data_IF_427327554195
#
_entry.id   IF_427327554195
#
_cell.length_a   1.000
_cell.length_b   1.000
_cell.length_c   1.000
_cell.angle_alpha   90.00
_cell.angle_beta   90.00
_cell.angle_gamma   90.00
#
_symmetry.space_group_name_H-M   'P 1'
#
loop_
_entity.id
_entity.type
_entity.pdbx_description
1 polymer ?
#
# COMPACT_ATOMS: atom_id res chain seq x y z
N UNK A 1 19.40 18.52 38.03
CA UNK A 1 18.05 17.11 37.46
C UNK A 1 17.53 18.29 37.96
N UNK A 2 16.40 18.13 36.32
CA UNK A 2 15.12 19.19 36.88
C UNK A 2 14.40 17.55 36.11
N UNK A 3 13.01 17.44 36.32
CA UNK A 3 12.26 16.40 36.52
C UNK A 3 11.69 16.51 34.62
N UNK A 4 11.96 15.60 33.58
CA UNK A 4 10.81 15.38 32.24
C UNK A 4 9.47 15.70 33.09
N UNK A 5 8.60 16.89 32.51
CA UNK A 5 7.84 16.58 32.13
C UNK A 5 7.28 15.57 31.03
N UNK A 6 7.16 13.96 31.09
CA UNK A 6 6.48 13.19 30.32
C UNK A 6 5.16 13.94 29.87
N UNK A 7 4.67 14.72 28.58
CA UNK A 7 3.47 14.83 27.80
C UNK A 7 3.68 13.68 27.15
N UNK A 8 2.27 13.03 27.41
CA UNK A 8 1.96 11.89 26.81
C UNK A 8 1.73 12.31 25.18
N UNK A 9 3.00 12.53 24.10
CA UNK A 9 2.54 12.10 23.11
C UNK A 9 2.04 10.77 22.90
N UNK A 10 0.19 11.76 22.54
CA UNK A 10 -0.82 10.96 21.90
C UNK A 10 -0.04 11.36 20.22
N UNK A 11 0.53 10.34 19.31
CA UNK A 11 0.78 10.23 18.11
C UNK A 11 -0.22 11.11 17.22
N UNK A 12 0.43 12.23 17.29
CA UNK A 12 -0.31 13.47 16.23
C UNK A 12 0.39 13.41 15.10
N UNK A 13 0.99 11.90 14.27
CA UNK A 13 1.10 11.68 13.32
C UNK A 13 0.24 11.79 12.27
N UNK A 14 -1.14 11.52 13.10
CA UNK A 14 -1.83 11.59 11.90
C UNK A 14 -2.89 12.60 11.75
N UNK A 15 -3.21 12.98 10.52
CA UNK A 15 -4.56 13.56 9.67
C UNK A 15 -3.84 15.14 9.84
N UNK A 16 -3.06 15.41 8.30
CA UNK A 16 -3.05 16.83 8.44
C UNK A 16 -3.01 16.17 6.83
N UNK A 17 -4.28 15.82 6.26
CA UNK A 17 -4.74 15.55 5.11
C UNK A 17 -5.72 16.89 3.87
N UNK A 18 -4.31 17.41 3.27
CA UNK A 18 -5.13 18.50 2.43
C UNK A 18 -5.87 18.23 1.36
N UNK A 19 -6.23 17.12 1.38
CA UNK A 19 -7.26 16.76 0.12
C UNK A 19 -6.78 15.69 -0.63
N UNK A 20 -7.18 15.16 -1.98
CA UNK A 20 -7.30 14.30 -3.21
C UNK A 20 -5.92 15.46 -3.71
N UNK A 21 -5.17 13.81 -4.42
CA UNK A 21 -4.37 13.95 -5.79
C UNK A 21 -5.08 13.43 -6.52
N UNK A 22 -5.48 14.40 -7.72
CA UNK A 22 -6.41 13.76 -8.65
C UNK A 22 -4.97 12.61 -9.76
N UNK A 23 -3.89 12.63 -9.34
CA UNK A 23 -2.85 12.07 -9.83
C UNK A 23 -2.84 10.51 -9.26
N UNK A 24 -3.34 10.59 -8.79
CA UNK A 24 -2.98 9.26 -7.07
C UNK A 24 -2.72 7.96 -8.30
N UNK A 25 -4.33 7.53 -8.81
CA UNK A 25 -4.17 6.52 -10.02
C UNK A 25 -3.40 6.50 -11.01
N UNK A 26 -2.85 7.84 -11.41
CA UNK A 26 -2.07 7.45 -12.81
C UNK A 26 -0.50 7.30 -11.69
N UNK A 27 0.24 7.81 -10.91
CA UNK A 27 1.20 8.09 -9.96
C UNK A 27 1.41 5.91 -9.76
N UNK A 28 -0.10 5.84 -9.07
CA UNK A 28 0.09 4.13 -8.65
C UNK A 28 0.53 3.46 -10.20
N UNK A 29 -0.39 3.74 -11.43
CA UNK A 29 0.22 2.89 -12.32
C UNK A 29 1.35 3.12 -12.64
N UNK A 30 2.04 4.20 -13.02
CA UNK A 30 3.20 4.49 -13.22
C UNK A 30 4.05 3.67 -12.15
N UNK A 31 4.18 3.50 -11.14
CA UNK A 31 4.85 3.14 -9.61
C UNK A 31 5.04 1.52 -10.16
N UNK A 32 3.52 0.99 -10.41
CA UNK A 32 3.24 -0.50 -10.34
C UNK A 32 3.91 -1.20 -12.07
N UNK A 33 4.15 -0.03 -12.92
CA UNK A 33 4.73 -0.76 -14.60
C UNK A 33 6.38 -0.43 -14.00
N UNK A 34 6.55 0.66 -13.41
CA UNK A 34 8.40 0.60 -12.93
C UNK A 34 8.28 -0.53 -12.04
N UNK A 35 7.79 -1.13 -10.58
CA UNK A 35 8.05 -2.22 -10.05
C UNK A 35 7.83 -2.92 -10.73
N UNK A 36 7.16 -3.50 -11.64
CA UNK A 36 6.72 -4.76 -12.67
C UNK A 36 8.21 -5.22 -13.63
N UNK A 37 8.67 -3.98 -14.01
CA UNK A 37 9.79 -4.13 -14.93
C UNK A 37 11.07 -4.12 -13.90
N UNK A 38 10.81 -3.94 -12.38
CA UNK A 38 12.30 -4.14 -11.50
C UNK A 38 12.80 -5.41 -11.71
N UNK A 39 13.94 -5.78 -11.36
CA UNK A 39 14.85 -7.06 -10.87
C UNK A 39 14.17 -7.10 -9.31
N UNK A 40 13.87 -6.49 -8.50
CA UNK A 40 13.22 -6.32 -7.21
C UNK A 40 12.32 -7.10 -7.41
N UNK A 41 10.97 -6.55 -8.34
CA UNK A 41 9.91 -7.42 -8.30
C UNK A 41 10.28 -9.14 -9.06
N UNK A 42 11.06 -9.49 -9.78
CA UNK A 42 11.30 -10.52 -10.52
C UNK A 42 12.07 -11.54 -9.33
N UNK A 43 12.89 -10.77 -8.55
CA UNK A 43 13.08 -11.70 -7.62
C UNK A 43 12.70 -12.11 -6.05
N UNK A 44 11.56 -11.46 -5.76
CA UNK A 44 10.75 -11.62 -5.06
C UNK A 44 9.91 -12.65 -5.56
N UNK A 45 9.22 -12.41 -6.78
CA UNK A 45 8.51 -13.49 -7.42
C UNK A 45 8.91 -14.67 -7.71
N UNK A 46 10.13 -14.57 -7.70
CA UNK A 46 10.89 -16.29 -7.67
C UNK A 46 10.89 -17.12 -6.97
N UNK A 47 11.59 -16.30 -5.69
CA UNK A 47 11.31 -16.37 -4.24
C UNK A 47 10.19 -16.83 -4.00
N UNK A 48 9.25 -16.47 -3.74
CA UNK A 48 7.54 -16.51 -3.63
C UNK A 48 7.33 -18.18 -4.17
N UNK A 49 7.76 -18.10 -5.52
CA UNK A 49 7.27 -19.57 -6.46
C UNK A 49 8.01 -20.43 -5.81
N UNK A 50 8.97 -20.27 -5.34
CA UNK A 50 9.71 -21.12 -4.93
C UNK A 50 9.51 -21.78 -3.53
N UNK A 51 9.24 -20.86 -2.83
CA UNK A 51 8.52 -21.40 -1.53
C UNK A 51 6.98 -22.04 -1.68
N UNK A 52 6.39 -21.67 -2.70
CA UNK A 52 5.08 -22.33 -2.92
C UNK A 52 5.05 -23.77 -3.65
N UNK A 53 6.77 -23.95 -4.52
CA UNK A 53 7.04 -25.32 -4.96
C UNK A 53 6.53 -26.80 -4.09
N UNK A 54 5.50 -27.55 -4.66
CA UNK A 54 5.87 -28.66 -3.86
C UNK A 54 4.30 -28.95 -3.22
N UNK A 55 3.97 -29.55 -2.28
CA UNK A 55 2.57 -29.89 -1.67
C UNK A 55 2.38 -29.08 -0.12
N UNK A 56 2.96 -27.96 -0.02
CA UNK A 56 2.88 -27.05 0.57
C UNK A 56 1.68 -26.13 0.41
N UNK A 57 1.46 -25.50 -0.73
CA UNK A 57 0.93 -25.38 -1.12
C UNK A 57 -0.76 -25.67 -0.92
N UNK A 58 -1.74 -25.90 -0.26
CA UNK A 58 -2.89 -25.55 0.21
C UNK A 58 -3.24 -23.93 0.04
N UNK A 59 -3.95 -24.16 -1.06
CA UNK A 59 -3.96 -22.78 -1.97
C UNK A 59 -4.57 -21.49 -1.17
N UNK A 60 -3.89 -20.65 -0.47
CA UNK A 60 -4.06 -19.50 0.11
C UNK A 60 -5.16 -19.02 -0.62
N UNK A 61 -6.52 -19.26 -0.23
CA UNK A 61 -7.40 -18.54 -0.71
C UNK A 61 -7.84 -16.54 -0.74
N UNK A 62 -7.02 -16.16 0.35
CA UNK A 62 -7.09 -14.45 0.85
C UNK A 62 -5.36 -14.60 1.16
N UNK A 63 -4.81 -13.37 0.60
CA UNK A 63 -3.80 -12.84 1.07
C UNK A 63 -4.09 -11.40 1.97
N UNK A 64 -4.18 -11.42 3.35
CA UNK A 64 -4.31 -9.73 4.34
C UNK A 64 -3.28 -9.20 4.41
N UNK A 65 -3.98 -8.00 3.91
CA UNK A 65 -2.26 -6.77 4.57
C UNK A 65 -2.39 -6.25 5.05
N UNK A 66 -2.19 -5.81 6.05
CA UNK A 66 -2.09 -4.30 7.04
C UNK A 66 -0.81 -3.85 6.76
N UNK A 67 -1.16 -2.49 7.35
CA UNK A 67 -0.26 -1.44 7.52
C UNK A 67 0.46 -1.04 5.54
N UNK A 68 -0.30 -1.01 5.09
CA UNK A 68 0.03 -0.69 3.54
C UNK A 68 -0.36 1.08 3.06
N UNK A 69 -0.44 1.57 4.40
CA UNK A 69 -0.93 2.87 4.35
C UNK A 69 -1.71 3.46 3.04
N UNK A 70 -1.49 5.25 2.83
CA UNK A 70 -2.56 5.53 2.16
C UNK A 70 -1.91 5.64 0.47
N UNK A 71 -2.35 5.84 -0.66
CA UNK A 71 -1.93 6.22 -1.72
C UNK A 71 -1.96 7.20 -2.32
N UNK A 72 -2.37 8.44 -1.07
CA UNK A 72 -2.54 9.69 -1.79
C UNK A 72 -2.63 10.42 -0.62
N UNK A 73 -1.31 10.24 0.21
CA UNK A 73 -1.18 10.93 1.25
C UNK A 73 -0.50 12.56 0.98
N UNK A 74 -0.92 13.84 1.37
CA UNK A 74 -0.69 14.92 0.74
C UNK A 74 0.83 14.81 2.00
N UNK A 75 1.97 15.84 1.86
CA UNK A 75 2.63 16.58 2.51
C UNK A 75 1.89 17.15 3.08
N UNK A 76 2.33 17.55 5.20
CA UNK A 76 1.68 18.14 5.78
C UNK A 76 2.11 20.24 5.28
N UNK A 77 1.57 20.49 5.33
CA UNK A 77 1.30 22.25 5.16
C UNK A 77 2.95 22.62 5.34
N UNK A 78 3.16 22.68 6.68
CA UNK A 78 4.39 23.31 7.32
C UNK A 78 5.54 22.87 6.27
N UNK A 79 5.24 21.32 5.44
CA UNK A 79 6.78 21.34 4.71
C UNK A 79 6.50 21.27 3.35
N UNK A 80 5.45 22.06 2.98
CA UNK A 80 5.29 22.89 1.31
C UNK A 80 5.68 23.98 1.82
N UNK A 81 5.76 25.00 3.00
CA UNK A 81 5.94 26.03 3.08
C UNK A 81 7.42 26.52 3.19
N UNK A 82 8.30 25.78 3.53
CA UNK A 82 9.86 25.40 3.49
C UNK A 82 10.54 25.23 2.02
N UNK A 83 9.54 24.73 0.92
CA UNK A 83 10.02 24.00 -0.35
C UNK A 83 9.53 25.36 -1.53
N UNK A 84 10.26 25.18 -3.12
CA UNK A 84 10.00 26.20 -3.67
C UNK A 84 8.36 25.26 -4.18
N UNK A 85 7.84 25.86 -4.97
CA UNK A 85 6.72 25.36 -5.76
C UNK A 85 6.81 24.22 -7.23
N UNK A 86 8.53 24.34 -7.75
CA UNK A 86 9.16 23.09 -8.37
C UNK A 86 9.29 22.07 -7.65
N UNK A 87 9.16 22.18 -6.42
CA UNK A 87 9.91 20.41 -5.73
C UNK A 87 8.34 20.19 -5.33
N UNK A 88 7.33 20.45 -5.46
CA UNK A 88 6.10 19.97 -5.01
C UNK A 88 5.85 18.91 -5.27
N UNK A 89 5.85 18.13 -6.65
CA UNK A 89 5.93 17.49 -7.31
C UNK A 89 7.02 16.06 -6.60
N UNK A 90 7.38 16.36 -6.70
CA UNK A 90 8.98 15.04 -6.16
C UNK A 90 8.48 15.26 -4.63
N UNK A 91 8.01 15.57 -3.96
CA UNK A 91 7.27 15.98 -2.30
C UNK A 91 6.56 15.24 -2.38
N UNK A 92 5.34 14.73 -3.09
CA UNK A 92 3.99 14.70 -2.91
C UNK A 92 4.27 12.87 -3.29
N UNK A 93 5.35 12.99 -4.70
CA UNK A 93 5.57 11.52 -5.08
C UNK A 93 6.46 10.43 -4.17
N UNK A 94 7.17 10.95 -3.38
CA UNK A 94 8.18 10.79 -2.26
C UNK A 94 7.18 10.22 -1.11
N UNK A 95 6.81 11.05 -0.35
CA UNK A 95 5.48 10.67 0.09
C UNK A 95 4.78 8.96 -0.04
N UNK A 96 4.36 8.78 -1.34
CA UNK A 96 3.35 7.96 -1.71
C UNK A 96 4.06 6.60 -2.30
N UNK A 97 5.32 7.15 -2.63
CA UNK A 97 6.12 6.22 -2.87
C UNK A 97 6.34 4.41 -2.05
N UNK A 98 6.34 4.92 -1.42
CA UNK A 98 7.29 3.62 -0.18
C UNK A 98 5.63 2.83 0.35
N UNK A 99 4.48 3.57 0.26
CA UNK A 99 2.96 3.00 -0.14
C UNK A 99 2.83 2.18 -1.05
N UNK A 100 3.12 2.65 -2.31
CA UNK A 100 2.57 2.34 -3.72
C UNK A 100 3.30 1.38 -3.92
N UNK A 101 5.47 1.06 -3.76
CA UNK A 101 5.45 0.10 -3.37
C UNK A 101 5.01 -1.13 -2.76
N UNK A 102 4.47 -1.14 -1.59
CA UNK A 102 4.17 -2.21 -0.72
C UNK A 102 2.79 -2.65 -1.24
N UNK A 103 1.87 -1.89 -1.99
CA UNK A 103 0.83 -1.87 -2.89
C UNK A 103 1.04 -2.95 -4.24
N UNK A 104 2.29 -2.63 -4.69
CA UNK A 104 2.66 -3.48 -5.74
C UNK A 104 2.85 -4.57 -5.40
N UNK A 105 3.98 -4.65 -4.41
CA UNK A 105 4.02 -6.24 -4.04
C UNK A 105 3.40 -6.86 -3.33
N UNK A 106 1.73 -6.22 -2.69
CA UNK A 106 0.80 -7.52 -2.75
C UNK A 106 0.60 -7.54 -3.84
N UNK A 107 0.14 -6.96 -4.54
CA UNK A 107 -0.53 -7.61 -6.34
C UNK A 107 0.32 -8.15 -6.36
N UNK A 108 1.53 -8.34 -6.74
CA UNK A 108 2.33 -9.72 -7.17
C UNK A 108 2.69 -10.67 -6.47
N UNK A 109 2.61 -10.70 -4.99
CA UNK A 109 2.09 -11.75 -4.11
C UNK A 109 0.72 -12.38 -4.63
N UNK A 110 -0.23 -12.11 -4.19
CA UNK A 110 -1.56 -12.14 -5.45
C UNK A 110 -1.25 -13.04 -6.64
N UNK A 111 -0.81 -12.66 -7.91
CA UNK A 111 -0.58 -12.90 -9.00
C UNK A 111 0.19 -14.15 -8.77
N UNK A 112 1.29 -14.37 -8.43
CA UNK A 112 2.02 -15.58 -7.95
C UNK A 112 1.53 -16.34 -7.40
N UNK A 113 1.09 -16.36 -6.10
CA UNK A 113 -0.33 -17.36 -5.48
C UNK A 113 -1.12 -17.80 -6.39
N UNK A 114 -1.55 -16.66 -7.53
CA UNK A 114 -3.01 -17.12 -8.00
C UNK A 114 -2.36 -18.20 -9.38
N UNK A 115 -0.72 -17.90 -9.37
CA UNK A 115 -0.33 -19.08 -10.79
C UNK A 115 -0.34 -20.09 -10.59
N UNK A 116 -0.51 -20.82 -9.44
CA UNK A 116 -0.36 -21.80 -8.81
C UNK A 116 -1.96 -22.77 -8.65
N UNK A 117 -3.08 -21.78 -9.15
CA UNK A 117 -4.08 -21.97 -8.93
C UNK A 117 -4.41 -22.99 -10.17
N UNK A 118 -5.51 -24.05 -9.62
CA UNK A 118 -5.66 -25.37 -10.77
C UNK A 118 -6.65 -24.45 -11.68
N UNK A 119 -7.14 -25.22 -12.62
CA UNK A 119 -8.36 -24.34 -13.86
C UNK A 119 -9.45 -24.78 -12.75
N UNK A 120 -10.16 -23.35 -12.45
CA UNK A 120 -11.42 -23.92 -11.71
C UNK A 120 -11.76 -23.56 -10.40
N UNK A 121 -10.40 -23.06 -9.63
CA UNK A 121 -9.75 -22.56 -8.32
C UNK A 121 -10.33 -20.85 -8.20
N UNK A 122 -11.17 -20.69 -7.47
CA UNK A 122 -11.36 -19.15 -7.17
C UNK A 122 -10.11 -18.55 -6.51
N UNK A 123 -10.14 -17.14 -7.73
CA UNK A 123 -8.96 -16.00 -7.74
C UNK A 123 -8.78 -15.90 -5.98
N UNK A 124 -7.61 -15.40 -5.69
CA UNK A 124 -6.93 -15.80 -4.13
C UNK A 124 -7.60 -14.06 -4.21
N UNK A 125 -7.78 -13.90 -2.96
CA UNK A 125 -9.19 -12.21 -2.29
C UNK A 125 -7.58 -11.99 -2.24
N UNK A 126 -7.25 -10.35 -2.58
CA UNK A 126 -6.24 -9.71 -1.91
C UNK A 126 -7.08 -8.63 -0.71
N UNK A 127 -7.47 -8.47 0.57
CA UNK A 127 -8.19 -8.22 1.44
C UNK A 127 -6.90 -6.97 2.01
N UNK A 128 -7.49 -6.00 2.72
CA UNK A 128 -6.55 -4.55 3.62
C UNK A 128 -7.83 -4.19 4.03
N UNK A 129 -6.97 -3.62 5.45
CA UNK A 129 -7.89 -2.68 6.63
C UNK A 129 -7.26 -1.81 6.74
N UNK A 130 -7.63 -0.65 6.97
CA UNK A 130 -7.05 0.05 7.63
C UNK A 130 -8.57 1.19 7.73
N UNK A 131 -8.67 1.41 9.42
CA UNK A 131 -9.88 2.62 9.73
C UNK A 131 -9.06 4.08 9.14
N UNK A 132 -7.93 4.22 9.10
CA UNK A 132 -8.06 5.71 8.50
C UNK A 132 -8.28 5.74 6.43
N UNK A 133 -8.21 4.40 6.12
CA UNK A 133 -8.48 4.96 4.70
C UNK A 133 -9.85 5.93 4.35
N UNK A 134 -9.52 6.59 3.49
CA UNK A 134 -10.44 7.63 2.95
C UNK A 134 -11.42 7.32 1.94
N UNK A 135 -12.67 7.41 1.63
CA UNK A 135 -13.47 6.77 0.81
C UNK A 135 -12.34 6.88 -0.38
N UNK A 136 -11.89 7.93 -1.02
CA UNK A 136 -10.81 7.82 -1.79
C UNK A 136 -9.88 6.75 -1.80
N UNK A 137 -9.37 6.72 -0.75
CA UNK A 137 -8.14 5.42 -0.71
C UNK A 137 -9.09 4.31 -1.14
N UNK A 138 -10.44 3.83 -0.64
CA UNK A 138 -11.37 3.15 -0.78
C UNK A 138 -11.24 2.37 -1.89
N UNK A 139 -12.01 3.53 -2.90
CA UNK A 139 -12.32 3.46 -4.16
C UNK A 139 -10.85 2.76 -5.01
N UNK A 140 -9.58 3.63 -4.77
CA UNK A 140 -8.66 3.31 -5.64
C UNK A 140 -8.56 1.87 -5.28
N UNK A 141 -8.10 1.55 -4.21
CA UNK A 141 -7.76 -0.01 -3.62
C UNK A 141 -8.43 -0.76 -4.27
N UNK A 142 -9.81 -0.59 -4.20
CA UNK A 142 -10.91 -1.84 -5.25
C UNK A 142 -10.89 -1.34 -6.59
N UNK A 143 -10.65 -0.34 -7.39
CA UNK A 143 -10.13 -0.51 -8.33
C UNK A 143 -9.16 -0.86 -9.22
N UNK A 144 -8.13 -1.16 -7.87
CA UNK A 144 -6.73 -1.90 -7.97
C UNK A 144 -6.40 -3.82 -7.67
N UNK A 145 -8.03 -3.77 -7.44
CA UNK A 145 -7.93 -5.23 -6.96
C UNK A 145 -8.07 -5.74 -5.39
N UNK A 146 -8.17 -4.86 -4.60
CA UNK A 146 -8.14 -4.86 -3.10
C UNK A 146 -9.73 -5.09 -2.78
N UNK A 147 -10.32 -6.02 -1.65
CA UNK A 147 -11.22 -6.01 -0.80
C UNK A 147 -10.57 -5.70 0.20
N UNK A 148 -11.84 -4.60 0.65
CA UNK A 148 -11.66 -3.96 2.16
C UNK A 148 -12.62 -4.32 2.92
N UNK A 149 -11.88 -4.68 4.21
CA UNK A 149 -12.56 -5.34 5.10
C UNK A 149 -12.94 -4.91 6.43
N UNK A 150 -13.80 -4.72 7.04
CA UNK A 150 -14.35 -4.14 8.09
C UNK A 150 -14.27 -2.36 8.21
N UNK A 151 -15.42 -1.76 8.04
CA UNK A 151 -15.49 -0.78 8.84
C UNK A 151 -14.97 0.03 10.30
N UNK A 152 -15.06 -0.58 10.95
CA UNK A 152 -14.13 0.04 12.21
C UNK A 152 -12.53 -1.41 12.29
N UNK A 153 -11.59 0.01 12.97
CA UNK A 153 -10.01 -0.90 12.89
C UNK A 153 -10.38 -2.44 13.86
N UNK A 154 -9.74 -3.26 13.29
CA UNK A 154 -9.48 -4.93 13.91
C UNK A 154 -10.55 -5.49 14.54
N UNK A 155 -11.63 -6.15 13.50
CA UNK A 155 -12.82 -6.72 13.87
C UNK A 155 -13.36 -7.55 12.85
#
# INVERSE_FOLDING_TARGET
MSILNYIPQANQTGLNYEGLSTSAQALFEACQKQWNESKNCEASASQLRGLLEGDGAKMARKLVCFALEHLNSKPPGWWRDVKKPEEEWELETNVVEGPMIRHAIALTMAEVIHSFAKLGDERVRLLTQDPAYTSLTKGLLQNIGFEIIGDGGAG
#
